data_IF_231078170002
#
_entry.id   IF_231078170002
#
_cell.length_a   1.000
_cell.length_b   1.000
_cell.length_c   1.000
_cell.angle_alpha   90.00
_cell.angle_beta   90.00
_cell.angle_gamma   90.00
#
_symmetry.space_group_name_H-M   'P 1'
#
loop_
_entity.id
_entity.type
_entity.pdbx_description
1 polymer ?
#
# COMPACT_ATOMS: atom_id res chain seq x y z
N UNK A 1 25.70 -0.81 -1.18
CA UNK A 1 25.10 -2.23 -0.44
C UNK A 1 25.02 -3.18 -0.73
N UNK A 2 25.85 -4.54 -0.50
CA UNK A 2 25.69 -5.42 -1.04
C UNK A 2 23.68 -6.66 -0.78
N UNK A 3 23.22 -6.03 -1.47
CA UNK A 3 22.13 -6.71 -0.99
C UNK A 3 21.63 -8.37 -1.48
N UNK A 4 22.42 -9.11 -1.91
CA UNK A 4 22.47 -10.50 -2.68
C UNK A 4 22.84 -11.43 -1.18
N UNK A 5 23.24 -10.58 -0.26
CA UNK A 5 23.28 -11.67 0.92
C UNK A 5 22.91 -11.20 1.92
N UNK A 6 21.45 -9.94 2.12
CA UNK A 6 21.30 -9.20 2.99
C UNK A 6 19.80 -10.47 3.40
N UNK A 7 19.65 -10.22 4.69
CA UNK A 7 18.96 -10.57 5.18
C UNK A 7 18.17 -9.82 6.48
N UNK A 8 17.01 -10.50 6.31
CA UNK A 8 16.09 -9.36 7.23
C UNK A 8 15.29 -10.33 7.95
N UNK A 9 15.00 -10.00 9.64
CA UNK A 9 14.36 -10.71 10.30
C UNK A 9 12.76 -10.38 10.26
N UNK A 10 11.81 -11.37 9.58
CA UNK A 10 10.45 -11.21 9.04
C UNK A 10 9.35 -13.06 10.09
N UNK A 11 8.26 -12.53 9.92
CA UNK A 11 7.27 -13.27 10.16
C UNK A 11 6.76 -14.44 9.16
N UNK A 12 7.45 -15.27 9.24
CA UNK A 12 6.83 -16.54 8.15
C UNK A 12 5.33 -17.34 8.24
N UNK A 13 4.52 -16.77 7.13
CA UNK A 13 3.47 -17.02 7.09
C UNK A 13 2.82 -18.87 6.54
N UNK A 14 2.38 -19.20 6.52
CA UNK A 14 1.33 -20.29 6.44
C UNK A 14 1.53 -20.87 4.73
N UNK A 15 1.21 -19.45 4.02
CA UNK A 15 1.49 -19.41 2.69
C UNK A 15 3.07 -18.95 2.32
N UNK A 16 4.02 -19.33 2.93
CA UNK A 16 5.62 -18.89 2.94
C UNK A 16 5.65 -17.56 2.73
N UNK A 17 4.83 -16.38 3.06
CA UNK A 17 5.52 -15.48 2.93
C UNK A 17 5.60 -14.46 3.75
N UNK A 18 6.54 -13.67 3.51
CA UNK A 18 6.70 -12.85 4.84
C UNK A 18 6.49 -11.61 5.27
N UNK A 19 6.28 -11.54 6.39
CA UNK A 19 5.93 -10.17 7.10
C UNK A 19 6.37 -9.28 7.96
N UNK A 20 6.79 -8.14 8.82
CA UNK A 20 7.68 -7.59 9.01
C UNK A 20 6.53 -6.81 10.26
N UNK A 21 5.41 -7.29 10.38
CA UNK A 21 4.72 -6.75 11.12
C UNK A 21 4.07 -8.18 12.18
N UNK A 22 3.48 -8.12 13.18
CA UNK A 22 2.60 -9.32 13.43
C UNK A 22 1.30 -9.11 14.24
N UNK A 23 0.30 -8.22 13.32
CA UNK A 23 -0.97 -7.77 13.70
C UNK A 23 -2.07 -8.95 14.32
N UNK A 24 -2.85 -8.75 14.96
CA UNK A 24 -4.17 -9.46 15.07
C UNK A 24 -5.53 -8.49 14.72
N UNK A 25 -6.17 -8.34 13.50
CA UNK A 25 -6.88 -7.70 13.14
C UNK A 25 -8.39 -7.76 13.40
N UNK A 26 -9.35 -6.66 14.02
CA UNK A 26 -10.43 -6.76 13.59
C UNK A 26 -11.00 -6.03 12.59
N UNK A 27 -11.88 -6.51 11.47
CA UNK A 27 -11.90 -6.30 10.35
C UNK A 27 -13.63 -6.60 9.91
N UNK A 28 -14.12 -5.30 9.97
CA UNK A 28 -15.70 -5.12 9.66
C UNK A 28 -15.88 -5.21 8.20
N UNK A 29 -16.87 -6.15 7.67
CA UNK A 29 -16.91 -6.26 6.35
C UNK A 29 -17.83 -5.01 5.56
N UNK A 30 -18.74 -4.69 6.77
CA UNK A 30 -19.21 -3.09 6.47
C UNK A 30 -19.03 -2.30 7.65
N UNK A 31 -19.66 -0.65 6.99
CA UNK A 31 -19.37 0.20 7.52
C UNK A 31 -20.60 -0.04 8.90
N UNK A 32 -21.59 -0.53 8.99
CA UNK A 32 -22.74 -0.63 10.03
C UNK A 32 -21.96 -2.20 11.50
N UNK A 33 -20.56 -2.49 10.85
CA UNK A 33 -20.23 -3.49 12.05
C UNK A 33 -18.82 -3.09 12.49
N UNK A 34 -18.71 -1.83 12.30
CA UNK A 34 -17.48 -1.18 12.39
C UNK A 34 -17.57 -0.87 14.34
N UNK A 35 -18.33 -0.56 15.04
CA UNK A 35 -18.59 -0.22 16.38
C UNK A 35 -18.25 -1.20 17.05
N UNK A 36 -19.08 -2.56 16.02
CA UNK A 36 -18.45 -3.71 16.87
C UNK A 36 -16.93 -3.83 16.88
N UNK A 37 -16.57 -4.18 16.20
CA UNK A 37 -14.83 -4.55 15.67
C UNK A 37 -14.30 -3.32 16.71
N UNK A 38 -14.12 -2.39 16.92
CA UNK A 38 -13.84 -1.63 17.46
C UNK A 38 -14.47 -1.56 19.27
N UNK A 39 -15.06 -1.94 19.32
CA UNK A 39 -15.58 -2.85 21.08
C UNK A 39 -14.49 -4.22 21.29
N UNK A 40 -14.46 -5.06 20.36
CA UNK A 40 -13.41 -5.77 20.50
C UNK A 40 -11.95 -5.68 20.66
N UNK A 41 -11.55 -4.15 19.85
CA UNK A 41 -10.12 -3.75 19.82
C UNK A 41 -9.60 -3.32 21.30
N UNK A 42 -11.12 -2.73 21.37
CA UNK A 42 -10.70 -2.23 22.84
C UNK A 42 -10.99 -3.06 23.79
N UNK A 43 -11.69 -4.07 24.02
CA UNK A 43 -11.52 -5.36 24.83
C UNK A 43 -10.27 -5.91 25.04
N UNK A 44 -9.87 -6.16 23.85
CA UNK A 44 -8.87 -7.55 23.98
C UNK A 44 -7.12 -6.09 23.40
N UNK A 45 -6.29 -5.75 23.82
CA UNK A 45 -5.34 -5.21 23.76
C UNK A 45 -4.40 -6.04 22.85
N UNK A 46 -3.82 -5.40 21.90
CA UNK A 46 -2.37 -5.73 21.06
C UNK A 46 -3.71 -5.73 19.33
N UNK A 47 -4.69 -5.91 19.43
CA UNK A 47 -5.71 -6.17 18.51
C UNK A 47 -5.91 -4.61 17.69
N UNK A 48 -6.44 -4.71 16.46
CA UNK A 48 -6.44 -3.36 15.99
C UNK A 48 -7.65 -3.32 15.06
N UNK A 49 -8.39 -2.56 15.10
CA UNK A 49 -9.73 -2.59 14.03
C UNK A 49 -9.53 -1.53 12.98
N UNK A 50 -9.96 -2.18 11.80
CA UNK A 50 -9.99 -1.09 10.39
C UNK A 50 -10.96 -0.86 10.15
N UNK A 51 -11.63 -0.03 10.88
CA UNK A 51 -13.38 0.76 10.44
C UNK A 51 -12.97 1.30 8.82
N UNK A 52 -14.01 1.08 7.93
CA UNK A 52 -14.30 1.85 6.77
C UNK A 52 -15.66 2.71 6.70
N UNK A 53 -16.09 3.09 5.48
CA UNK A 53 -17.09 4.17 5.42
C UNK A 53 -18.16 3.42 4.83
N UNK A 54 -17.69 2.02 4.09
CA UNK A 54 -18.60 1.38 2.92
C UNK A 54 -19.00 0.27 3.29
N UNK A 55 -20.26 -0.47 3.07
CA UNK A 55 -20.83 -1.88 3.24
C UNK A 55 -21.19 -2.49 2.51
N UNK A 56 -23.13 -1.88 2.39
CA UNK A 56 -23.84 -2.89 1.78
C UNK A 56 -24.26 -2.04 0.35
N UNK A 57 -24.93 -2.84 -0.63
CA UNK A 57 -25.51 -1.93 -1.82
C UNK A 57 -24.75 -2.23 -3.08
N UNK A 58 -23.41 -2.36 -2.63
CA UNK A 58 -22.42 -2.67 -3.78
C UNK A 58 -22.64 -3.72 -4.72
N UNK A 59 -22.73 -3.77 -6.18
CA UNK A 59 -22.95 -4.92 -6.83
C UNK A 59 -22.04 -5.65 -8.16
N UNK A 60 -21.65 -5.96 -8.71
CA UNK A 60 -20.34 -6.26 -9.64
C UNK A 60 -19.31 -6.39 -9.47
N UNK A 61 -18.40 -5.10 -10.04
CA UNK A 61 -17.90 -5.46 -10.20
C UNK A 61 -16.67 -4.34 -8.90
N UNK A 62 -17.79 -3.73 -8.46
CA UNK A 62 -17.47 -2.95 -7.37
C UNK A 62 -17.59 -3.71 -5.87
N UNK A 63 -18.48 -4.77 -5.73
CA UNK A 63 -18.08 -5.73 -4.93
C UNK A 63 -17.45 -6.80 -5.09
N UNK A 64 -17.05 -7.20 -6.14
CA UNK A 64 -15.71 -8.02 -6.26
C UNK A 64 -14.56 -7.37 -5.74
N UNK A 65 -14.44 -5.74 -6.20
CA UNK A 65 -13.25 -5.22 -5.83
C UNK A 65 -13.10 -5.03 -4.18
N UNK A 66 -14.71 -5.36 -3.53
CA UNK A 66 -14.58 -4.60 -1.97
C UNK A 66 -14.75 -5.73 -1.17
N UNK A 67 -14.57 -7.56 -1.92
CA UNK A 67 -14.41 -8.35 -1.14
C UNK A 67 -13.08 -8.55 -1.05
N UNK A 68 -12.19 -8.54 -3.12
CA UNK A 68 -10.90 -8.96 -3.16
C UNK A 68 -9.96 -7.85 -1.94
N UNK A 69 -10.19 -6.79 -1.47
CA UNK A 69 -9.45 -5.58 -0.83
C UNK A 69 -9.58 -5.64 0.33
N UNK A 70 -10.87 -6.79 0.99
CA UNK A 70 -11.50 -7.09 2.58
C UNK A 70 -9.95 -8.43 2.57
N UNK A 71 -10.48 -9.15 1.78
CA UNK A 71 -9.57 -10.68 1.42
C UNK A 71 -8.10 -10.86 1.70
N UNK A 72 -7.79 -9.32 0.89
CA UNK A 72 -6.11 -9.05 0.45
C UNK A 72 -5.73 -8.58 1.98
N UNK A 73 -6.40 -7.81 2.84
CA UNK A 73 -6.03 -6.98 3.85
C UNK A 73 -6.04 -7.79 4.85
N UNK A 74 -6.89 -8.86 4.82
CA UNK A 74 -6.47 -10.71 5.76
C UNK A 74 -5.60 -11.37 5.60
N UNK A 75 -5.15 -11.18 4.50
CA UNK A 75 -4.07 -11.96 3.72
C UNK A 75 -2.36 -11.58 4.17
N UNK A 76 -2.48 -10.08 3.78
CA UNK A 76 -1.53 -9.76 3.81
C UNK A 76 -0.03 -10.13 5.02
N UNK A 77 1.07 -10.65 4.77
CA UNK A 77 2.12 -10.98 5.42
C UNK A 77 1.97 -10.65 6.80
N UNK A 78 1.94 -8.75 6.86
CA UNK A 78 2.04 -8.20 8.09
C UNK A 78 0.64 -8.62 9.18
N UNK A 79 -0.10 -9.60 8.71
CA UNK A 79 -1.38 -9.45 9.90
C UNK A 79 -0.93 -11.35 10.25
N UNK A 80 -0.77 -11.38 11.88
CA UNK A 80 -1.38 -12.81 11.83
C UNK A 80 -2.51 -13.64 11.95
N UNK A 81 -3.16 -12.86 12.21
CA UNK A 81 -4.90 -13.59 12.57
C UNK A 81 -5.62 -12.09 12.25
N UNK A 82 -7.41 -12.65 12.07
CA UNK A 82 -7.94 -12.39 11.81
C UNK A 82 -9.60 -12.12 12.09
N UNK A 83 -10.21 -11.83 13.38
CA UNK A 83 -11.35 -11.56 13.31
C UNK A 83 -12.38 -11.00 12.27
N UNK A 84 -13.36 -11.73 11.25
CA UNK A 84 -14.05 -10.85 10.67
C UNK A 84 -15.46 -10.57 11.31
N UNK A 85 -15.78 -9.29 11.29
CA UNK A 85 -17.33 -8.62 11.88
C UNK A 85 -18.21 -8.44 10.90
N UNK A 86 -19.58 -8.92 10.45
CA UNK A 86 -20.30 -8.60 9.67
C UNK A 86 -21.77 -8.18 9.98
N UNK A 87 -22.46 -7.61 9.70
CA UNK A 87 -24.10 -7.45 9.62
C UNK A 87 -24.78 -9.17 9.34
N UNK A 88 -24.42 -9.72 8.69
CA UNK A 88 -24.91 -11.07 8.01
C UNK A 88 -24.19 -12.47 7.48
N UNK A 89 -24.47 -13.42 7.27
CA UNK A 89 -23.61 -14.25 7.86
C UNK A 89 -23.00 -14.55 6.59
N UNK A 90 -23.39 -14.31 5.12
CA UNK A 90 -23.28 -14.72 3.44
C UNK A 90 -22.44 -14.13 3.37
N UNK A 91 -22.01 -12.90 3.48
CA UNK A 91 -21.18 -12.12 3.01
C UNK A 91 -19.37 -11.78 3.76
N UNK A 92 -20.12 -12.58 5.26
CA UNK A 92 -18.90 -12.85 6.15
C UNK A 92 -17.97 -13.96 5.89
N UNK A 93 -19.02 -14.97 5.60
CA UNK A 93 -18.39 -16.03 5.15
C UNK A 93 -17.68 -16.19 3.62
N UNK A 94 -17.98 -15.47 3.19
CA UNK A 94 -17.32 -15.14 2.02
C UNK A 94 -15.71 -14.65 1.89
N UNK A 95 -15.88 -13.53 2.85
CA UNK A 95 -14.63 -12.94 3.26
C UNK A 95 -13.76 -13.82 4.33
N UNK A 96 -13.96 -14.44 5.33
CA UNK A 96 -13.56 -15.47 6.05
C UNK A 96 -12.84 -16.93 4.99
N UNK A 97 -13.65 -16.85 4.36
CA UNK A 97 -13.42 -18.60 3.30
C UNK A 97 -12.27 -17.89 2.60
N UNK A 98 -11.81 -16.97 1.71
CA UNK A 98 -11.17 -16.26 1.21
C UNK A 98 -9.96 -16.13 1.99
N UNK A 99 -10.07 -15.68 3.19
CA UNK A 99 -8.61 -15.45 4.02
C UNK A 99 -8.57 -16.71 4.36
N UNK A 100 -9.74 -17.72 5.00
CA UNK A 100 -9.04 -19.22 4.90
C UNK A 100 -8.18 -19.76 4.15
N UNK A 101 -8.37 -19.63 3.30
CA UNK A 101 -7.20 -19.90 2.02
C UNK A 101 -5.77 -19.77 1.41
N UNK A 102 -5.31 -18.69 2.68
CA UNK A 102 -3.88 -18.36 2.53
C UNK A 102 -3.59 -19.39 3.80
N UNK A 103 -4.24 -20.13 4.29
CA UNK A 103 -3.27 -20.94 5.92
C UNK A 103 -3.80 -20.04 7.08
N UNK A 104 -4.30 -18.54 7.30
CA UNK A 104 -4.05 -17.67 8.32
C UNK A 104 -5.26 -17.81 8.82
N UNK A 105 -4.88 -18.37 10.33
CA UNK A 105 -6.10 -18.22 11.55
C UNK A 105 -6.89 -16.87 11.29
N UNK A 106 -8.03 -17.55 10.75
CA UNK A 106 -9.45 -16.51 10.58
C UNK A 106 -10.67 -17.25 11.42
N UNK A 107 -11.56 -16.35 11.75
CA UNK A 107 -12.79 -16.42 12.67
C UNK A 107 -13.52 -15.54 12.14
N UNK A 108 -15.16 -15.99 11.79
CA UNK A 108 -16.21 -14.83 11.14
C UNK A 108 -16.95 -14.76 12.18
N UNK A 109 -18.10 -13.48 12.57
CA UNK A 109 -19.21 -13.23 13.50
C UNK A 109 -20.05 -12.16 12.32
N UNK A 110 -21.34 -12.69 13.03
CA UNK A 110 -22.26 -11.44 12.32
C UNK A 110 -23.35 -11.31 13.55
N UNK A 111 -23.81 -10.07 13.25
CA UNK A 111 -24.75 -9.32 14.03
C UNK A 111 -25.98 -9.46 14.30
N UNK A 112 -26.69 -9.93 12.88
CA UNK A 112 -27.95 -10.20 12.43
C UNK A 112 -28.37 -11.35 12.91
N UNK A 113 -29.51 -11.61 13.63
CA UNK A 113 -29.80 -12.30 14.28
C UNK A 113 -29.08 -12.70 16.23
N UNK A 114 -28.02 -12.33 16.31
CA UNK A 114 -27.12 -12.37 17.17
C UNK A 114 -26.96 -11.21 18.22
N UNK A 115 -27.34 -10.16 17.70
CA UNK A 115 -27.44 -9.14 18.15
C UNK A 115 -25.76 -8.44 18.71
N UNK A 116 -25.21 -7.07 18.67
CA UNK A 116 -24.11 -6.63 19.18
C UNK A 116 -23.71 -7.12 19.97
N UNK A 117 -24.48 -7.75 21.38
CA UNK A 117 -23.57 -7.66 23.08
C UNK A 117 -22.98 -8.96 22.85
N UNK A 118 -23.74 -9.74 22.20
CA UNK A 118 -23.01 -11.80 21.82
C UNK A 118 -21.85 -11.78 21.19
N UNK A 119 -22.31 -10.87 20.06
CA UNK A 119 -21.32 -11.13 18.53
C UNK A 119 -20.26 -10.01 19.12
N UNK A 120 -19.79 -9.14 19.96
CA UNK A 120 -18.55 -8.47 20.21
C UNK A 120 -18.03 -9.35 21.58
N UNK A 121 -19.09 -10.04 22.69
CA UNK A 121 -18.59 -10.87 23.57
C UNK A 121 -17.62 -12.56 23.18
N UNK A 122 -18.16 -13.36 22.03
CA UNK A 122 -17.75 -14.20 20.89
C UNK A 122 -16.66 -13.77 19.97
N UNK A 123 -16.67 -12.60 19.54
CA UNK A 123 -15.39 -12.30 19.14
C UNK A 123 -14.36 -11.99 19.66
N UNK A 124 -14.49 -10.75 20.76
CA UNK A 124 -13.33 -11.00 21.45
C UNK A 124 -13.01 -12.34 22.58
N UNK A 125 -13.26 -13.25 22.39
CA UNK A 125 -12.69 -14.46 22.89
C UNK A 125 -11.78 -15.29 21.96
N UNK A 126 -12.35 -15.11 20.43
CA UNK A 126 -11.39 -15.70 19.29
C UNK A 126 -10.74 -14.62 19.25
N UNK A 127 -10.36 -13.14 19.43
CA UNK A 127 -9.15 -12.44 19.02
C UNK A 127 -8.61 -12.40 20.34
N UNK A 128 -8.79 -13.14 21.42
CA UNK A 128 -7.90 -13.13 22.88
C UNK A 128 -7.02 -14.58 22.14
N UNK A 129 -7.44 -15.53 21.83
CA UNK A 129 -7.12 -16.38 21.09
C UNK A 129 -5.70 -16.83 20.06
N UNK A 130 -6.36 -15.61 19.20
CA UNK A 130 -5.61 -15.23 18.00
C UNK A 130 -4.37 -14.20 18.45
N UNK A 131 -4.42 -13.78 19.54
CA UNK A 131 -3.22 -12.76 20.44
C UNK A 131 -2.24 -13.29 20.77
N UNK A 132 -2.92 -14.49 21.45
CA UNK A 132 -2.45 -15.65 22.41
C UNK A 132 -0.83 -16.69 21.49
N UNK A 133 -2.14 -16.98 20.28
CA UNK A 133 -1.64 -17.67 19.24
C UNK A 133 -0.07 -16.53 18.39
N UNK A 134 -0.46 -15.28 18.17
CA UNK A 134 0.67 -14.41 17.18
C UNK A 134 1.58 -13.59 18.33
N UNK A 135 1.39 -13.74 19.51
CA UNK A 135 2.44 -13.71 20.98
C UNK A 135 3.28 -14.33 20.71
N UNK A 136 3.33 -15.97 20.58
CA UNK A 136 4.15 -16.54 20.68
C UNK A 136 4.78 -17.00 19.17
N UNK A 137 4.79 -16.52 17.86
CA UNK A 137 5.41 -16.41 16.75
C UNK A 137 6.69 -15.53 17.09
N UNK A 138 8.00 -16.06 16.23
CA UNK A 138 8.98 -15.60 16.56
C UNK A 138 9.42 -14.75 15.00
N UNK A 139 10.02 -14.34 15.03
CA UNK A 139 11.21 -13.83 13.81
C UNK A 139 12.14 -14.52 13.62
N UNK A 140 11.88 -14.94 11.92
CA UNK A 140 12.91 -15.78 11.46
C UNK A 140 13.68 -15.07 10.48
N UNK A 141 14.97 -15.46 10.10
CA UNK A 141 15.75 -14.99 9.33
C UNK A 141 15.45 -15.50 7.66
N UNK A 142 15.05 -14.26 6.64
CA UNK A 142 14.59 -14.45 5.47
C UNK A 142 15.92 -13.20 4.39
N UNK A 143 15.88 -14.04 3.17
CA UNK A 143 16.46 -13.02 2.14
C UNK A 143 15.86 -11.89 2.22
N UNK A 144 16.64 -10.31 1.99
CA UNK A 144 15.97 -9.66 1.53
C UNK A 144 14.94 -9.32 0.33
N UNK A 145 15.26 -10.61 -0.84
CA UNK A 145 14.51 -10.55 -2.25
C UNK A 145 12.94 -11.41 -1.61
N UNK A 146 12.54 -11.71 -0.64
CA UNK A 146 11.41 -12.07 -0.32
C UNK A 146 10.40 -10.46 0.66
N UNK A 147 11.44 -10.16 0.22
CA UNK A 147 10.27 -9.00 1.16
C UNK A 147 9.90 -7.84 -0.60
N UNK A 148 8.49 -7.30 0.00
CA UNK A 148 7.71 -7.13 -1.03
C UNK A 148 7.51 -5.94 -0.69
N UNK A 149 7.72 -4.95 -2.06
CA UNK A 149 7.73 -3.26 -1.97
C UNK A 149 7.06 -2.64 -2.59
N UNK A 150 6.48 -1.80 -2.34
CA UNK A 150 5.33 -0.60 -3.54
C UNK A 150 5.69 0.93 -3.07
N UNK A 151 5.70 1.45 -3.88
CA UNK A 151 5.43 3.04 -4.09
C UNK A 151 4.38 3.60 -4.20
N UNK A 152 4.33 4.89 -3.76
CA UNK A 152 3.28 5.89 -4.27
C UNK A 152 3.90 7.31 -3.84
N UNK A 153 3.84 8.22 -4.82
CA UNK A 153 4.28 9.74 -4.51
C UNK A 153 3.10 10.81 -3.38
N UNK A 154 3.46 11.56 -3.28
CA UNK A 154 2.25 11.99 -2.47
C UNK A 154 2.65 13.71 -2.06
N UNK A 155 1.81 14.81 -2.23
CA UNK A 155 2.17 16.47 -1.98
C UNK A 155 3.51 16.31 -3.03
N UNK A 156 3.95 16.31 -4.25
CA UNK A 156 4.97 16.24 -5.22
C UNK A 156 5.04 17.50 -5.04
N UNK A 157 6.13 18.24 -5.31
CA UNK A 157 7.00 19.04 -5.96
C UNK A 157 8.21 19.28 -6.92
N UNK A 158 8.37 20.41 -7.12
CA UNK A 158 10.06 20.16 -8.64
C UNK A 158 11.12 19.00 -7.43
N UNK A 159 11.37 18.87 -5.91
CA UNK A 159 11.85 18.67 -5.73
C UNK A 159 11.89 17.05 -5.91
N UNK A 160 10.69 16.27 -5.86
CA UNK A 160 10.26 14.74 -5.81
C UNK A 160 10.71 14.37 -6.97
N UNK A 161 10.42 15.09 -8.14
CA UNK A 161 10.90 14.77 -9.37
C UNK A 161 12.63 14.54 -9.75
N UNK A 162 13.21 15.55 -8.46
CA UNK A 162 14.71 15.86 -8.70
C UNK A 162 15.41 14.97 -8.03
N UNK A 163 14.72 14.52 -7.12
CA UNK A 163 15.69 13.88 -5.49
C UNK A 163 14.70 12.90 -5.01
N UNK A 164 13.69 12.71 -4.22
CA UNK A 164 12.77 11.89 -3.59
C UNK A 164 12.59 10.43 -4.61
N UNK A 165 12.02 10.79 -5.98
CA UNK A 165 11.31 9.75 -7.10
C UNK A 165 12.88 9.10 -7.29
N UNK A 166 13.77 9.70 -7.88
CA UNK A 166 14.72 8.86 -8.41
C UNK A 166 15.44 8.12 -7.24
N UNK A 167 15.23 8.58 -5.77
CA UNK A 167 15.81 7.77 -4.75
C UNK A 167 14.86 6.64 -4.85
N UNK A 168 13.80 6.51 -5.02
CA UNK A 168 12.90 5.03 -4.82
C UNK A 168 13.44 4.57 -6.13
N UNK A 169 13.61 5.03 -7.09
CA UNK A 169 14.27 4.59 -8.34
C UNK A 169 15.11 3.62 -7.89
N UNK A 170 16.31 3.80 -7.55
CA UNK A 170 17.35 3.91 -7.89
C UNK A 170 17.37 2.93 -6.29
N UNK A 171 16.63 3.21 -5.52
CA UNK A 171 16.31 1.63 -3.93
C UNK A 171 15.74 0.24 -4.99
N UNK A 172 14.55 1.05 -5.93
CA UNK A 172 13.81 -0.42 -6.69
C UNK A 172 15.32 -0.66 -7.60
N UNK A 173 15.77 -0.35 -8.64
CA UNK A 173 16.46 -0.99 -9.12
C UNK A 173 17.55 -2.10 -8.44
N UNK A 174 18.37 -1.49 -7.37
CA UNK A 174 18.67 -2.65 -6.30
C UNK A 174 17.89 -3.57 -5.88
N UNK A 175 16.69 -3.67 -5.97
CA UNK A 175 15.27 -4.27 -5.08
C UNK A 175 15.53 -5.48 -6.56
N UNK A 176 15.51 -5.09 -7.64
CA UNK A 176 15.38 -5.67 -8.60
C UNK A 176 15.99 -6.37 -9.13
N UNK A 177 17.34 -6.41 -9.20
CA UNK A 177 18.58 -6.67 -9.38
C UNK A 177 18.78 -8.11 -8.39
N UNK A 178 17.93 -8.34 -7.00
CA UNK A 178 18.42 -9.19 -6.27
C UNK A 178 16.78 -10.23 -6.57
N UNK A 179 15.72 -9.54 -7.33
CA UNK A 179 14.47 -10.49 -7.90
C UNK A 179 13.26 -9.69 -6.84
N UNK A 180 13.48 -8.85 -6.48
CA UNK A 180 12.25 -8.50 -4.99
C UNK A 180 10.95 -8.48 -5.91
N UNK A 181 9.86 -8.55 -5.24
CA UNK A 181 8.33 -8.31 -5.87
C UNK A 181 7.96 -6.65 -5.84
N UNK A 182 7.91 -5.83 -6.50
CA UNK A 182 7.89 -4.10 -6.92
C UNK A 182 6.77 -4.12 -7.32
N UNK A 183 5.90 -2.51 -7.07
CA UNK A 183 4.59 -2.15 -7.46
C UNK A 183 4.95 -0.93 -7.55
N UNK A 184 4.50 -0.10 -8.33
CA UNK A 184 4.02 1.28 -8.26
C UNK A 184 2.63 1.32 -9.45
N UNK A 185 1.92 2.17 -9.25
CA UNK A 185 0.51 2.72 -10.08
C UNK A 185 0.27 4.01 -9.98
N UNK A 186 -0.61 4.74 -9.40
CA UNK A 186 -1.21 5.98 -10.15
C UNK A 186 -1.50 6.83 -11.74
N UNK A 187 -2.54 5.10 -11.97
CA UNK A 187 -2.69 5.48 -13.56
C UNK A 187 -2.94 7.06 -14.42
N UNK A 188 -3.22 7.77 -13.46
CA UNK A 188 -3.92 9.28 -13.76
C UNK A 188 -2.80 10.07 -13.87
N UNK A 189 -1.70 9.70 -13.27
CA UNK A 189 -0.45 10.98 -13.01
C UNK A 189 0.34 10.32 -14.08
N UNK A 190 0.53 9.36 -14.80
CA UNK A 190 1.33 8.79 -16.03
C UNK A 190 0.54 9.64 -17.29
N UNK A 191 -0.42 10.42 -16.92
CA UNK A 191 -1.24 11.08 -18.53
C UNK A 191 0.24 11.91 -19.12
N UNK A 192 0.59 11.88 -20.30
CA UNK A 192 1.75 12.50 -21.28
C UNK A 192 3.27 11.60 -20.89
N UNK A 193 3.30 10.86 -20.09
CA UNK A 193 4.74 10.09 -19.87
C UNK A 193 4.21 8.67 -19.86
N UNK A 194 3.01 8.31 -20.56
CA UNK A 194 2.66 6.64 -20.27
C UNK A 194 3.71 5.84 -21.52
N UNK A 195 3.65 6.14 -22.45
CA UNK A 195 5.08 6.15 -23.66
C UNK A 195 6.29 5.09 -22.94
N UNK A 196 6.34 5.98 -21.74
CA UNK A 196 7.55 5.94 -21.27
C UNK A 196 7.31 4.91 -20.23
N UNK A 197 6.37 4.38 -19.92
CA UNK A 197 6.31 2.76 -19.42
C UNK A 197 6.04 1.76 -19.88
N UNK A 198 5.51 2.04 -21.60
CA UNK A 198 5.12 1.18 -22.34
C UNK A 198 6.53 0.86 -23.16
N UNK A 199 7.23 1.63 -23.15
CA UNK A 199 9.26 1.42 -23.88
C UNK A 199 9.35 0.43 -22.69
N UNK A 200 8.91 0.37 -21.67
CA UNK A 200 9.67 -0.56 -20.21
C UNK A 200 8.82 -1.90 -19.86
N UNK A 201 7.87 -1.97 -20.74
CA UNK A 201 7.01 -3.37 -20.79
C UNK A 201 7.89 -4.48 -21.15
N UNK A 202 7.70 -5.68 -20.84
CA UNK A 202 8.46 -6.92 -21.07
C UNK A 202 8.23 -7.27 -21.95
N UNK A 203 7.31 -7.14 -22.41
CA UNK A 203 6.51 -8.07 -23.74
C UNK A 203 5.52 -7.14 -24.34
N UNK A 204 5.23 -7.40 -25.28
CA UNK A 204 3.63 -7.08 -26.02
C UNK A 204 2.50 -7.08 -24.97
N UNK A 205 2.63 -8.21 -24.57
CA UNK A 205 1.44 -8.67 -24.09
C UNK A 205 0.91 -7.69 -23.05
N UNK A 206 1.89 -7.67 -22.15
CA UNK A 206 1.87 -6.26 -21.02
C UNK A 206 2.09 -4.86 -21.35
N UNK A 207 2.27 -4.74 -22.30
CA UNK A 207 2.12 -3.25 -22.72
C UNK A 207 0.77 -3.30 -23.43
N UNK A 208 0.32 -4.06 -23.73
CA UNK A 208 -1.34 -4.28 -24.47
C UNK A 208 -2.08 -4.31 -23.07
N UNK A 209 -1.81 -4.96 -21.96
CA UNK A 209 -2.44 -4.61 -20.49
C UNK A 209 -2.31 -3.24 -20.00
N UNK A 210 -1.11 -3.12 -19.96
CA UNK A 210 -0.77 -1.57 -19.25
C UNK A 210 -2.13 -0.66 -20.31
N UNK A 211 -1.90 -0.37 -21.85
CA UNK A 211 -2.33 0.67 -22.57
C UNK A 211 -4.00 0.53 -22.02
N UNK A 212 -4.99 -0.80 -22.07
CA UNK A 212 -6.05 -0.77 -21.59
C UNK A 212 -6.29 -0.50 -20.29
N UNK A 213 -5.37 -0.39 -19.40
CA UNK A 213 -5.60 -0.32 -18.08
C UNK A 213 -5.72 1.78 -18.07
N UNK A 214 -4.45 2.17 -19.06
CA UNK A 214 -4.51 3.85 -19.00
C UNK A 214 -5.66 4.30 -19.84
N UNK A 215 -5.47 3.28 -21.17
CA UNK A 215 -6.88 4.12 -21.76
C UNK A 215 -8.84 4.20 -21.23
N UNK A 216 -8.23 3.19 -20.08
CA UNK A 216 -10.03 3.28 -19.94
C UNK A 216 -10.06 4.14 -18.37
N UNK A 217 -9.01 4.66 -18.01
CA UNK A 217 -8.67 5.59 -17.22
C UNK A 217 -9.42 6.63 -18.24
N UNK A 218 -8.20 7.26 -19.16
CA UNK A 218 -8.66 8.12 -19.98
C UNK A 218 -10.45 8.42 -20.46
N UNK A 219 -10.60 6.88 -20.75
CA UNK A 219 -12.80 7.28 -20.72
C UNK A 219 -13.49 7.47 -19.50
N UNK A 220 -12.98 7.34 -18.28
CA UNK A 220 -13.13 7.58 -16.78
C UNK A 220 -13.55 9.49 -16.93
N UNK A 221 -11.95 9.81 -17.25
CA UNK A 221 -12.11 11.53 -17.51
C UNK A 221 -13.32 12.11 -18.35
N UNK A 222 -13.15 12.01 -19.43
CA UNK A 222 -13.81 12.01 -20.56
C UNK A 222 -15.64 11.97 -20.33
N UNK A 223 -15.96 11.02 -19.79
CA UNK A 223 -17.55 10.40 -19.36
C UNK A 223 -18.05 11.87 -17.82
N UNK A 224 -17.06 12.26 -17.16
CA UNK A 224 -16.86 13.23 -16.26
C UNK A 224 -17.03 14.64 -17.10
N UNK A 225 -17.13 14.48 -18.43
CA UNK A 225 -17.01 16.28 -18.84
C UNK A 225 -16.19 16.65 -19.06
N UNK A 226 -14.89 16.32 -18.40
CA UNK A 226 -13.68 16.98 -18.03
C UNK A 226 -12.76 16.43 -19.67
N UNK A 227 -12.00 17.09 -19.80
CA UNK A 227 -11.20 17.18 -21.14
C UNK A 227 -9.42 16.45 -20.72
N UNK A 228 -9.23 16.68 -19.43
CA UNK A 228 -8.21 16.45 -18.74
C UNK A 228 -8.36 16.58 -17.25
N UNK A 229 -7.22 16.45 -16.34
CA UNK A 229 -7.06 16.68 -14.83
C UNK A 229 -7.15 17.54 -14.35
N UNK A 230 -6.54 18.54 -15.03
CA UNK A 230 -6.08 20.29 -14.77
C UNK A 230 -6.80 20.80 -13.45
N UNK A 231 -8.31 20.67 -13.05
CA UNK A 231 -9.21 20.87 -12.54
C UNK A 231 -8.76 20.52 -10.42
N UNK A 232 -7.96 18.77 -10.69
CA UNK A 232 -7.48 18.33 -9.78
C UNK A 232 -6.00 17.93 -9.94
N UNK A 233 -5.18 17.90 -10.89
CA UNK A 233 -3.73 17.33 -11.04
C UNK A 233 -3.23 18.52 -12.01
N UNK A 234 -2.04 18.83 -11.73
CA UNK A 234 -1.59 19.22 -10.35
C UNK A 234 -2.41 19.58 -9.53
N UNK A 235 -2.46 19.37 -8.36
CA UNK A 235 -3.32 19.74 -6.71
C UNK A 235 -2.29 21.91 -7.03
N UNK A 236 -3.47 22.76 -6.76
CA UNK A 236 -2.99 24.05 -6.06
C UNK A 236 -1.69 23.97 -4.61
N UNK A 237 -1.23 23.09 -3.66
CA UNK A 237 -0.34 22.52 -3.66
C UNK A 237 1.01 22.21 -4.63
N UNK A 238 0.88 21.26 -5.65
CA UNK A 238 1.60 20.83 -6.62
C UNK A 238 2.18 22.19 -7.73
N UNK A 239 1.44 22.90 -8.13
CA UNK A 239 1.57 24.54 -8.40
C UNK A 239 2.67 25.11 -7.45
N UNK A 240 2.18 25.34 -6.31
CA UNK A 240 2.83 26.30 -5.73
C UNK A 240 4.57 25.59 -5.34
N UNK A 241 4.28 24.31 -4.99
CA UNK A 241 5.63 23.65 -5.30
C UNK A 241 6.14 23.95 -6.48
N UNK A 242 6.13 24.32 -7.59
CA UNK A 242 6.47 24.61 -8.76
C UNK A 242 6.05 23.64 -10.05
N UNK A 243 4.84 22.38 -9.91
CA UNK A 243 4.76 21.43 -11.20
C UNK A 243 3.59 22.11 -11.58
N UNK A 244 3.80 22.47 -12.64
CA UNK A 244 2.99 22.81 -13.84
C UNK A 244 1.54 22.50 -14.79
N UNK A 245 2.47 21.60 -14.83
CA UNK A 245 1.26 20.32 -15.73
C UNK A 245 1.17 19.20 -15.41
N UNK A 246 0.32 18.55 -15.84
CA UNK A 246 0.24 16.96 -15.67
C UNK A 246 1.54 16.17 -16.29
N UNK A 247 1.64 16.56 -17.40
CA UNK A 247 3.09 15.72 -18.10
C UNK A 247 3.94 16.10 -17.59
N UNK A 248 4.45 17.21 -16.77
CA UNK A 248 5.63 17.71 -15.83
C UNK A 248 5.36 16.56 -14.43
N UNK A 249 4.62 16.51 -13.81
CA UNK A 249 4.13 15.90 -13.12
C UNK A 249 4.51 13.96 -13.23
N UNK A 250 3.73 13.87 -14.24
CA UNK A 250 4.32 12.70 -14.87
C UNK A 250 5.80 11.92 -15.00
N UNK A 251 6.14 12.79 -15.45
CA UNK A 251 8.00 12.75 -15.98
C UNK A 251 8.78 12.73 -14.49
N UNK A 252 7.92 13.24 -13.57
CA UNK A 252 8.60 13.35 -12.12
C UNK A 252 8.25 12.15 -11.43
N UNK A 253 7.18 11.43 -11.74
CA UNK A 253 6.62 10.19 -11.04
C UNK A 253 7.09 8.87 -11.62
N UNK A 254 7.41 8.96 -12.68
CA UNK A 254 8.36 7.63 -13.37
C UNK A 254 9.74 7.83 -12.59
N UNK A 255 9.66 8.56 -12.41
CA UNK A 255 11.16 8.13 -11.56
C UNK A 255 11.53 7.12 -10.84
N UNK A 256 10.08 7.01 -9.96
CA UNK A 256 10.60 6.11 -9.01
C UNK A 256 10.53 4.71 -9.68
N UNK A 257 10.08 4.14 -10.93
CA UNK A 257 10.82 2.85 -11.37
C UNK A 257 12.08 3.16 -11.46
N UNK A 258 13.09 3.77 -11.47
CA UNK A 258 13.95 3.69 -11.34
C UNK A 258 14.67 3.43 -12.88
N UNK A 259 16.26 3.33 -13.49
CA UNK A 259 16.56 2.77 -14.78
C UNK A 259 16.71 1.82 -15.43
N UNK A 260 16.58 0.45 -14.59
CA UNK A 260 16.89 -1.10 -14.70
C UNK A 260 15.40 -1.88 -15.39
N UNK A 261 14.85 -1.78 -13.71
CA UNK A 261 13.45 -2.06 -13.82
C UNK A 261 12.84 -1.92 -15.12
N UNK A 262 12.28 -3.44 -15.37
CA UNK A 262 11.24 -3.46 -16.44
C UNK A 262 9.92 -4.12 -15.93
N UNK A 263 8.97 -3.17 -16.73
CA UNK A 263 7.50 -3.84 -15.98
C UNK A 263 7.54 -5.18 -16.84
N UNK A 264 7.07 -6.35 -15.44
CA UNK A 264 7.37 -7.78 -15.88
C UNK A 264 5.72 -8.37 -15.64
N UNK A 265 4.78 -6.94 -14.85
CA UNK A 265 3.40 -7.63 -15.38
C UNK A 265 2.42 -6.05 -14.84
N UNK A 266 1.14 -6.67 -15.21
CA UNK A 266 -0.43 -5.50 -15.14
C UNK A 266 -1.01 -6.22 -14.12
N UNK A 267 -1.39 -5.17 -13.08
CA UNK A 267 -2.28 -5.94 -11.89
C UNK A 267 -3.87 -4.99 -11.85
N UNK A 268 -4.99 -5.63 -11.69
CA UNK A 268 -5.85 -4.70 -11.10
C UNK A 268 -6.06 -4.50 -9.91
N UNK A 269 -6.60 -3.15 -9.57
CA UNK A 269 -6.77 -2.93 -8.10
C UNK A 269 -7.11 -3.91 -7.20
N UNK A 270 -6.04 -4.12 -6.18
CA UNK A 270 -6.21 -4.96 -5.36
C UNK A 270 -5.35 -6.30 -5.33
N UNK A 271 -5.10 -6.79 -7.03
CA UNK A 271 -4.61 -7.81 -7.82
C UNK A 271 -2.92 -8.35 -6.53
N UNK A 272 -2.93 -9.23 -6.33
CA UNK A 272 -1.81 -10.37 -5.77
C UNK A 272 -1.10 -10.15 -6.92
N UNK A 273 0.37 -9.96 -7.28
CA UNK A 273 1.77 -10.42 -8.12
C UNK A 273 1.69 -12.12 -8.16
N UNK A 274 1.89 -12.66 -9.16
CA UNK A 274 2.28 -14.08 -9.23
C UNK A 274 3.56 -14.40 -9.42
N UNK A 275 4.29 -13.23 -9.81
CA UNK A 275 5.64 -13.86 -9.91
C UNK A 275 7.05 -12.32 -9.52
N UNK A 276 7.92 -12.59 -9.33
CA UNK A 276 8.81 -11.15 -8.90
C UNK A 276 8.87 -10.28 -10.10
N UNK A 277 9.32 -9.35 -9.91
CA UNK A 277 9.85 -8.13 -10.44
C UNK A 277 9.19 -6.85 -10.29
N UNK A 278 8.90 -6.07 -11.31
CA UNK A 278 8.46 -4.80 -10.83
C UNK A 278 6.79 -4.95 -12.01
N UNK A 279 5.40 -4.41 -11.34
CA UNK A 279 4.49 -4.56 -11.42
C UNK A 279 3.88 -3.13 -11.55
N UNK A 280 3.28 -3.05 -12.88
CA UNK A 280 2.23 -2.00 -12.79
C UNK A 280 0.53 -2.29 -11.82
N UNK A 281 0.13 -1.13 -11.39
CA UNK A 281 -0.71 -1.42 -10.53
C UNK A 281 -1.97 -0.63 -11.29
N UNK A 282 -3.33 -0.67 -11.34
CA UNK A 282 -4.27 0.13 -12.07
C UNK A 282 -4.61 0.89 -10.28
N UNK A 283 -4.50 1.98 -10.59
CA UNK A 283 -5.31 2.48 -8.98
C UNK A 283 -5.31 4.50 -9.38
N UNK A 284 -5.79 5.00 -8.60
CA UNK A 284 -6.26 6.10 -8.67
C UNK A 284 -4.58 6.81 -8.14
N UNK A 285 -4.88 8.27 -8.01
CA UNK A 285 -3.73 8.90 -7.28
C UNK A 285 -4.08 9.42 -5.52
N UNK A 286 -5.21 8.75 -5.08
CA UNK A 286 -5.45 9.22 -3.91
C UNK A 286 -4.62 8.15 -3.07
N UNK A 287 -4.01 9.05 -1.87
CA UNK A 287 -2.67 7.84 -1.51
C UNK A 287 -3.36 7.35 -0.58
N UNK A 288 -4.78 7.36 0.13
CA UNK A 288 -5.12 6.52 1.12
C UNK A 288 -5.47 5.18 0.08
N UNK A 289 -6.28 5.08 -0.67
CA UNK A 289 -6.80 4.31 -1.77
C UNK A 289 -5.31 3.52 -1.81
N UNK A 290 -4.35 4.28 -2.62
CA UNK A 290 -3.31 3.42 -3.54
C UNK A 290 -2.95 2.52 -2.36
N UNK A 291 -2.47 3.01 -1.14
CA UNK A 291 -1.65 2.62 -0.02
C UNK A 291 -2.53 0.95 0.73
N UNK A 292 -3.69 1.53 0.16
CA UNK A 292 -5.04 0.29 0.52
C UNK A 292 -4.67 -0.54 -0.12
N UNK A 293 -4.79 -0.59 -1.31
CA UNK A 293 -4.51 -1.38 -2.54
C UNK A 293 -3.44 -2.38 -2.63
N UNK A 294 -2.20 -1.72 -2.32
CA UNK A 294 -0.86 -2.27 -2.09
C UNK A 294 -0.68 -3.13 -0.70
N UNK A 295 -1.92 -2.68 0.09
CA UNK A 295 -1.56 -3.76 1.48
C UNK A 295 -2.84 -5.24 1.08
N UNK A 296 -3.71 -4.43 0.68
CA UNK A 296 -4.46 -5.67 0.12
C UNK A 296 -3.93 -6.56 -0.89
N UNK A 297 -3.22 -6.13 -1.70
CA UNK A 297 -2.25 -6.97 -2.77
C UNK A 297 -0.65 -7.89 -2.16
N UNK A 298 -0.90 -7.66 -0.94
CA UNK A 298 0.00 -8.81 0.04
C UNK A 298 1.75 -8.05 0.04
N UNK A 299 1.87 -6.54 -0.39
CA UNK A 299 2.97 -6.04 0.18
C UNK A 299 3.15 -5.69 1.38
N UNK A 300 4.68 -5.67 1.97
CA UNK A 300 4.87 -5.54 3.27
C UNK A 300 5.42 -4.47 3.92
N UNK A 301 6.00 -3.66 2.99
CA UNK A 301 6.67 -2.34 3.27
C UNK A 301 6.14 -1.32 1.78
N UNK A 302 5.67 0.20 2.21
CA UNK A 302 5.75 1.26 1.36
C UNK A 302 6.94 1.83 1.07
N UNK A 303 8.00 2.61 0.25
CA UNK A 303 7.69 3.74 0.35
C UNK A 303 7.03 4.87 -0.09
N UNK A 304 6.74 5.59 0.24
CA UNK A 304 6.16 7.34 0.08
C UNK A 304 7.12 8.65 -0.27
N UNK A 305 7.70 8.81 -1.26
CA UNK A 305 8.33 10.23 -1.91
C UNK A 305 7.29 11.10 -1.77
N UNK A 306 8.04 12.13 -0.85
CA UNK A 306 7.13 13.59 -1.02
C UNK A 306 8.04 14.44 -1.22
N UNK A 307 7.64 16.03 -1.60
CA UNK A 307 8.20 17.20 -1.87
C UNK A 307 7.71 17.96 -0.34
N UNK A 308 6.52 18.22 -0.32
CA UNK A 308 5.50 18.77 0.93
C UNK A 308 5.41 18.17 2.18
N UNK A 309 6.55 17.02 2.16
CA UNK A 309 5.11 16.45 3.43
C UNK A 309 4.28 15.96 3.41
N UNK A 310 3.66 14.40 4.13
CA UNK A 310 2.34 13.92 4.05
C UNK A 310 2.33 13.09 4.90
N UNK A 311 0.73 12.79 5.30
CA UNK A 311 0.12 12.71 6.94
C UNK A 311 -0.31 10.68 6.89
N UNK A 312 0.47 10.47 5.40
CA UNK A 312 -0.49 9.19 5.01
C UNK A 312 0.25 7.66 5.87
N UNK A 313 -0.12 6.65 6.24
CA UNK A 313 -0.23 5.74 7.27
C UNK A 313 -1.10 4.55 6.43
N UNK A 314 -1.11 3.66 7.14
CA UNK A 314 -1.74 2.33 6.73
C UNK A 314 -1.61 1.86 7.99
N UNK A 315 -2.90 0.93 8.38
CA UNK A 315 -3.02 0.09 9.43
C UNK A 315 -2.31 -1.28 9.68
N UNK A 316 -2.04 -1.40 8.42
CA UNK A 316 -0.84 -2.82 8.46
C UNK A 316 0.14 -2.93 7.97
N UNK A 317 0.75 -1.59 6.71
CA UNK A 317 1.44 -1.38 5.49
C UNK A 317 2.58 -0.55 6.38
N UNK A 318 3.65 -0.46 6.79
CA UNK A 318 4.54 0.39 7.20
C UNK A 318 4.95 1.32 6.06
N UNK A 319 4.33 2.85 6.03
CA UNK A 319 4.39 3.75 5.25
C UNK A 319 6.02 4.71 5.65
N UNK A 320 7.43 4.13 4.97
CA UNK A 320 8.61 4.52 4.85
C UNK A 320 8.67 6.28 3.81
N UNK A 321 8.35 7.52 4.67
CA UNK A 321 8.49 8.47 3.88
C UNK A 321 9.96 9.24 3.54
N UNK A 322 10.10 9.52 2.30
CA UNK A 322 11.62 10.62 2.07
C UNK A 322 11.03 11.95 1.55
N UNK A 323 12.18 12.55 1.57
CA UNK A 323 11.97 13.93 1.56
C UNK A 323 12.77 14.47 0.66
N UNK A 324 13.10 15.21 -0.39
CA UNK A 324 14.81 15.89 -0.81
C UNK A 324 14.16 17.00 -0.32
N UNK A 325 13.10 17.52 -0.11
CA UNK A 325 13.04 19.02 0.05
C UNK A 325 13.30 19.74 1.03
N UNK A 326 14.96 20.61 1.30
CA UNK A 326 15.17 20.67 2.60
C UNK A 326 14.77 21.50 3.51
N UNK A 327 12.79 22.30 3.15
CA UNK A 327 12.22 23.24 4.05
C UNK A 327 11.21 22.15 4.74
N UNK A 328 10.80 21.75 4.05
CA UNK A 328 9.77 20.05 4.26
C UNK A 328 10.50 19.58 5.44
N UNK A 329 11.89 18.86 5.19
CA UNK A 329 12.53 18.19 5.69
C UNK A 329 12.80 18.62 7.89
N UNK A 330 13.26 19.98 7.57
CA UNK A 330 13.18 20.88 8.50
C UNK A 330 11.47 21.23 9.39
N UNK A 331 10.34 21.57 8.77
CA UNK A 331 9.24 21.97 9.40
C UNK A 331 8.33 21.35 9.27
N UNK A 332 8.14 19.47 9.17
CA UNK A 332 7.79 18.44 9.03
C UNK A 332 8.69 17.30 9.60
N UNK A 333 9.27 17.15 10.42
CA UNK A 333 10.86 16.76 10.09
C UNK A 333 9.84 15.17 10.92
N UNK A 334 9.11 15.35 11.79
CA UNK A 334 8.49 14.36 12.79
C UNK A 334 7.67 13.06 11.54
N UNK A 335 7.54 13.43 10.62
CA UNK A 335 6.79 12.74 9.21
C UNK A 335 7.95 11.93 8.05
N UNK A 336 9.35 12.57 8.44
CA UNK A 336 10.07 11.87 7.62
C UNK A 336 10.94 11.18 8.06
N UNK A 337 10.88 10.05 7.62
CA UNK A 337 12.19 8.20 7.90
C UNK A 337 13.24 8.97 6.90
N UNK A 338 13.42 9.34 5.98
CA UNK A 338 14.88 9.56 5.33
C UNK A 338 14.62 10.84 4.43
N UNK A 339 16.00 11.79 5.23
CA UNK A 339 15.94 13.13 4.68
C UNK A 339 17.60 12.82 3.49
N UNK A 340 16.66 12.91 2.32
CA UNK A 340 17.54 12.56 1.59
C UNK A 340 17.70 14.35 0.74
N UNK A 341 17.53 15.72 1.51
CA UNK A 341 18.20 16.58 0.87
C UNK A 341 19.70 17.20 0.27
N UNK A 342 19.85 16.31 0.54
CA UNK A 342 21.92 16.75 0.37
C UNK A 342 21.96 16.46 -1.00
N UNK A 343 20.84 15.52 -1.61
CA UNK A 343 20.72 15.30 -3.17
C UNK A 343 20.92 16.81 -4.26
N UNK A 344 20.12 17.67 -3.79
CA UNK A 344 19.79 19.24 -3.90
C UNK A 344 21.02 19.93 -3.83
N UNK A 345 21.46 19.41 -2.67
CA UNK A 345 23.14 20.52 -2.37
C UNK A 345 24.18 19.96 -2.91
N UNK A 346 24.22 18.91 -3.57
CA UNK A 346 25.36 18.60 -4.40
C UNK A 346 26.21 17.69 -2.79
N UNK A 347 26.04 17.60 -1.71
CA UNK A 347 26.17 16.97 -0.68
C UNK A 347 26.75 14.95 -0.48
N UNK A 348 25.70 14.80 -1.47
CA UNK A 348 25.38 13.28 -1.36
C UNK A 348 24.54 12.92 -3.04
N UNK A 349 25.39 11.42 -3.39
CA UNK A 349 24.87 11.10 -4.76
C UNK A 349 23.82 10.16 -4.53
N UNK A 350 22.99 10.15 -5.58
CA UNK A 350 21.66 9.18 -5.92
C UNK A 350 21.86 8.05 -5.14
N UNK A 351 23.16 7.51 -5.73
CA UNK A 351 23.37 5.79 -5.39
C UNK A 351 23.59 5.94 -3.37
N UNK A 352 23.94 6.75 -2.85
CA UNK A 352 23.73 6.70 -1.41
C UNK A 352 22.83 7.28 -1.29
N UNK A 353 21.68 8.11 -1.55
CA UNK A 353 20.35 8.04 -1.11
C UNK A 353 19.81 6.91 -1.16
N UNK A 354 19.99 6.27 -2.58
CA UNK A 354 19.56 4.63 -2.40
C UNK A 354 19.84 4.07 -1.27
N UNK A 355 21.01 3.96 -0.77
CA UNK A 355 21.53 3.43 0.06
C UNK A 355 20.92 3.19 1.65
N UNK A 356 20.86 4.81 1.44
CA UNK A 356 20.23 5.33 3.03
C UNK A 356 18.54 5.11 2.84
N UNK A 357 17.68 4.94 1.95
CA UNK A 357 16.13 4.51 2.14
C UNK A 357 15.91 3.01 1.99
N UNK A 358 17.46 2.03 1.52
CA UNK A 358 17.05 0.92 1.98
C UNK A 358 17.78 0.54 3.02
N UNK A 359 18.61 1.06 4.13
CA UNK A 359 19.21 1.10 5.42
C UNK A 359 17.86 1.04 6.10
N UNK A 360 17.16 2.21 5.94
CA UNK A 360 15.58 2.50 6.34
C UNK A 360 14.88 1.32 6.54
N UNK A 361 14.70 0.87 4.97
CA UNK A 361 13.87 -0.36 4.80
C UNK A 361 14.01 -1.79 5.54
N UNK A 362 15.25 -1.95 5.57
CA UNK A 362 16.51 -3.01 6.34
C UNK A 362 15.60 -3.06 8.30
N UNK A 363 15.84 -1.64 8.44
CA UNK A 363 15.59 -1.30 10.34
C UNK A 363 14.33 -1.34 10.08
N UNK A 364 13.22 -0.83 9.26
CA UNK A 364 11.97 -0.98 9.47
C UNK A 364 11.38 -2.66 9.31
N UNK A 365 11.90 -3.59 8.49
CA UNK A 365 11.65 -4.96 8.13
C UNK A 365 12.42 -5.68 9.63
N UNK A 366 13.03 -5.00 10.10
CA UNK A 366 13.74 -5.93 11.63
C UNK A 366 12.77 -5.10 12.63
N UNK A 367 11.97 -4.45 12.61
CA UNK A 367 11.29 -3.94 13.67
C UNK A 367 10.49 -2.33 13.87
N UNK A 368 11.66 -1.74 13.36
CA UNK A 368 11.92 -0.37 13.61
C UNK A 368 10.30 0.51 13.24
N UNK A 369 9.99 0.84 13.81
CA UNK A 369 8.29 1.84 13.87
C UNK A 369 9.07 2.72 12.36
N UNK A 370 8.05 3.10 11.55
CA UNK A 370 8.13 4.31 10.59
C UNK A 370 7.42 5.36 11.35
N UNK A 371 7.57 6.55 11.32
CA UNK A 371 7.05 7.94 11.69
C UNK A 371 5.21 7.86 11.78
N UNK A 372 4.82 7.37 10.18
CA UNK A 372 3.55 7.10 10.30
C UNK A 372 3.07 6.50 11.05
N UNK A 373 3.38 5.18 12.05
CA UNK A 373 2.99 3.71 12.72
C UNK A 373 3.36 4.76 14.41
N UNK A 374 4.68 5.73 14.84
CA UNK A 374 4.53 6.66 15.95
C UNK A 374 3.91 7.30 16.11
N UNK A 375 2.83 8.05 14.35
CA UNK A 375 2.28 8.97 14.79
C UNK A 375 0.84 8.27 14.59
N UNK A 376 0.61 7.27 14.53
CA UNK A 376 -0.78 6.50 14.51
C UNK A 376 -1.22 6.70 13.11
N UNK A 377 -1.17 6.98 12.27
CA UNK A 377 -1.96 7.51 10.85
C UNK A 377 -2.31 5.92 10.52
N UNK A 378 -3.12 5.67 10.19
CA UNK A 378 -4.14 4.54 9.89
C UNK A 378 -4.86 4.64 8.87
N UNK A 379 -4.66 5.41 7.93
CA UNK A 379 -5.42 5.29 6.72
C UNK A 379 -5.92 4.25 5.88
N UNK A 380 -6.90 4.30 5.96
CA UNK A 380 -7.77 2.64 5.17
C UNK A 380 -9.12 2.88 4.42
N UNK A 381 -8.70 3.32 3.12
CA UNK A 381 -9.74 3.51 2.66
C UNK A 381 -9.89 2.66 1.01
N UNK A 382 -11.53 2.20 1.17
CA UNK A 382 -11.69 0.73 0.55
C UNK A 382 -11.92 1.83 -1.60
N UNK A 383 -11.59 1.53 -2.74
CA UNK A 383 -11.63 1.99 -3.67
C UNK A 383 -13.34 1.87 -3.95
N UNK A 384 -14.09 2.96 -4.66
CA UNK A 384 -15.32 2.83 -5.30
C UNK A 384 -14.98 2.76 -6.87
N UNK A 385 -16.20 2.00 -7.65
CA UNK A 385 -16.15 2.03 -8.84
C UNK A 385 -17.28 3.04 -9.35
N UNK A 386 -18.70 2.49 -8.30
CA UNK A 386 -19.83 2.70 -9.09
C UNK A 386 -20.44 3.44 -7.49
N UNK A 387 -21.77 3.59 -7.79
CA UNK A 387 -23.35 4.37 -6.57
C UNK A 387 -23.30 2.86 -6.23
N UNK A 388 -23.70 3.02 -4.96
CA UNK A 388 -24.47 1.98 -4.28
C UNK A 388 -25.90 1.79 -4.97
N UNK A 389 -26.34 0.36 -5.21
CA UNK A 389 -27.95 0.25 -5.58
C UNK A 389 -29.10 1.19 -4.88
#
# INVERSE_FOLDING_TARGET
MNLKNTNFMGYRRENGRMGIRNHVIILPLDDLSNSACEAVANNIKGTMAIPHPYGRLQFGADLDLHFRTLIGTGCNPNVSAVVVIGIEPQWTEIVVNGIRASGKPVEGFWIEGNGDITTIASASKAAYSMMKHASKQQRVSAPLSELWVSTKCGESDTTSGCGSNPTVGNAFDKLYDIGSTLVFGETTELTGGEHLVEARCRTDDIKKQFKFMFDRYQDIIERHKTSDLSDSQPTKGNIAGGLTTIEEKALGNIQKIGKKCMVDGVLDKAEEPKMSGLHFMDSSSAAAEMVTLCAASGFAAHFFPTGQGNVIGNPILPVIKLCANPKTVRTMSEHIDVDVSGLLRREETMDSAGDKLLDCLLRTANGELTAAEILGHREFVLTRLYESA
#
